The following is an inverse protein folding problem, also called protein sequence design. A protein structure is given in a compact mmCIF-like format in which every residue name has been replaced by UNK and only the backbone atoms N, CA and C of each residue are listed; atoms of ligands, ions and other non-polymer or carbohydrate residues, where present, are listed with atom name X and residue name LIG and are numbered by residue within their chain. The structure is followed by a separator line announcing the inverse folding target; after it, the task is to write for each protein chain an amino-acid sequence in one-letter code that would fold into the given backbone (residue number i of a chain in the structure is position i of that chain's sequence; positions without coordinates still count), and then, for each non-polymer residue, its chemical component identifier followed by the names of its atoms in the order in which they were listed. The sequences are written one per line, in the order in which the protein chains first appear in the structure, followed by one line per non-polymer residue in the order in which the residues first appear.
data_IF_564006117176
#
_entry.id   IF_564006117176
#
_cell.length_a   1.000
_cell.length_b   1.000
_cell.length_c   1.000
_cell.angle_alpha   90.00
_cell.angle_beta   90.00
_cell.angle_gamma   90.00
#
_symmetry.space_group_name_H-M   'P 1'
#
loop_
_entity.id
_entity.type
_entity.pdbx_description
1 polymer ?
#
# COMPACT_ATOMS: atom_id res chain seq x y z
N UNK A 1 9.21 29.32 36.29
CA UNK A 1 8.90 29.09 34.67
C UNK A 1 9.10 27.85 34.19
N UNK A 2 8.32 26.99 33.55
CA UNK A 2 7.75 26.05 33.16
C UNK A 2 7.99 25.94 31.76
N UNK A 3 9.17 25.75 31.16
CA UNK A 3 9.00 26.07 29.45
C UNK A 3 7.92 24.21 28.62
N UNK A 4 6.55 24.88 28.70
CA UNK A 4 6.02 24.03 27.55
C UNK A 4 6.28 23.69 26.57
N UNK A 5 7.28 22.43 26.18
CA UNK A 5 7.73 22.09 24.96
C UNK A 5 6.44 21.24 24.06
N UNK A 6 5.75 22.00 23.02
CA UNK A 6 4.93 22.14 22.43
C UNK A 6 5.45 20.82 21.47
N UNK A 7 5.05 19.63 21.72
CA UNK A 7 5.45 18.91 20.68
C UNK A 7 4.90 18.99 19.46
N UNK A 8 4.92 19.44 18.43
CA UNK A 8 4.95 19.49 17.06
C UNK A 8 4.65 17.70 16.79
N UNK A 9 3.12 17.56 16.85
CA UNK A 9 3.53 16.40 16.02
C UNK A 9 2.92 16.33 14.46
N UNK A 10 3.88 16.33 13.65
CA UNK A 10 4.12 16.34 12.85
C UNK A 10 2.93 15.34 12.28
N UNK A 11 1.99 15.00 11.69
CA UNK A 11 1.34 14.34 11.31
C UNK A 11 2.02 12.75 10.87
N UNK A 12 1.68 12.32 12.23
CA UNK A 12 3.40 11.13 12.34
C UNK A 12 2.58 10.02 12.03
N UNK A 13 3.25 8.95 11.16
CA UNK A 13 2.97 7.59 10.68
C UNK A 13 2.16 6.80 12.02
N UNK A 14 1.00 6.13 11.49
CA UNK A 14 0.48 5.25 12.99
C UNK A 14 1.38 4.48 13.74
N UNK A 15 1.37 5.16 14.85
CA UNK A 15 2.55 4.45 15.44
C UNK A 15 3.12 3.41 15.52
N UNK A 16 4.68 2.92 15.56
CA UNK A 16 5.10 1.44 15.24
C UNK A 16 4.96 1.55 14.00
N UNK A 17 4.31 1.84 12.97
CA UNK A 17 4.34 1.62 11.49
C UNK A 17 5.51 2.96 10.68
N UNK A 18 6.49 2.00 9.96
CA UNK A 18 7.12 3.22 8.51
C UNK A 18 6.24 3.04 7.67
N UNK A 19 6.14 4.01 7.32
CA UNK A 19 5.87 4.59 5.63
C UNK A 19 7.04 4.09 4.75
N UNK A 20 6.89 3.43 3.66
CA UNK A 20 8.20 3.16 2.75
C UNK A 20 8.37 4.15 2.16
N UNK A 21 9.32 4.45 1.62
CA UNK A 21 10.00 5.54 0.61
C UNK A 21 9.84 4.94 -0.96
N UNK A 22 9.57 5.47 -1.60
CA UNK A 22 9.68 4.99 -3.11
C UNK A 22 10.71 4.16 -3.75
N UNK A 23 11.90 4.09 -3.21
CA UNK A 23 12.61 3.11 -3.40
C UNK A 23 11.80 1.83 -3.11
N UNK A 24 11.91 1.90 -1.52
CA UNK A 24 11.42 0.79 -0.68
C UNK A 24 10.03 0.22 -1.51
N UNK A 25 9.52 1.14 -1.76
CA UNK A 25 8.08 0.46 -2.47
C UNK A 25 8.10 -0.13 -3.62
N UNK A 26 8.76 0.74 -4.73
CA UNK A 26 9.15 0.42 -5.73
C UNK A 26 9.49 -1.42 -5.83
N UNK A 27 10.93 -1.21 -4.75
CA UNK A 27 11.85 -2.67 -4.31
C UNK A 27 10.68 -3.62 -4.18
N UNK A 28 9.50 -3.27 -3.29
CA UNK A 28 8.45 -4.38 -2.66
C UNK A 28 7.07 -4.55 -3.29
N UNK A 29 6.57 -3.71 -4.35
CA UNK A 29 5.79 -3.76 -5.41
C UNK A 29 5.94 -4.57 -6.38
N UNK A 30 7.17 -4.34 -6.79
CA UNK A 30 7.53 -4.63 -8.22
C UNK A 30 7.53 -6.16 -8.59
N UNK A 31 6.95 -6.78 -9.43
CA UNK A 31 6.96 -8.61 -9.58
C UNK A 31 6.48 -8.91 -8.52
N UNK A 32 5.33 -8.19 -7.43
CA UNK A 32 5.14 -9.24 -5.89
C UNK A 32 3.68 -9.31 -6.29
N UNK A 33 3.06 -10.47 -5.50
CA UNK A 33 1.78 -9.96 -5.13
C UNK A 33 1.55 -10.05 -3.53
N UNK A 34 0.57 -9.30 -3.46
CA UNK A 34 -0.24 -8.86 -2.26
C UNK A 34 -1.33 -10.06 -2.23
N UNK A 35 -1.21 -10.59 -0.85
CA UNK A 35 -2.47 -11.43 0.04
C UNK A 35 -3.31 -11.09 1.12
N UNK A 36 -4.43 -10.56 1.09
CA UNK A 36 -5.32 -9.78 2.08
C UNK A 36 -6.14 -11.19 3.15
N UNK A 37 -5.10 -12.47 2.83
CA UNK A 37 -5.89 -13.74 3.98
C UNK A 37 -7.02 -14.18 3.40
N UNK A 38 -7.58 -14.07 1.93
CA UNK A 38 -8.85 -15.22 1.53
C UNK A 38 -8.69 -15.64 0.07
N UNK A 39 -7.36 -15.26 -0.88
CA UNK A 39 -7.07 -15.57 -2.14
C UNK A 39 -8.08 -14.47 -3.31
N UNK A 40 -9.33 -14.35 -2.85
CA UNK A 40 -10.16 -13.29 -3.12
C UNK A 40 -9.98 -11.72 -2.58
N UNK A 41 -9.59 -10.75 -3.87
CA UNK A 41 -8.95 -9.42 -3.38
C UNK A 41 -7.44 -9.48 -3.18
N UNK A 42 -6.96 -10.62 -3.11
CA UNK A 42 -5.23 -10.65 -4.09
C UNK A 42 -4.94 -9.63 -4.81
N UNK A 43 -3.99 -9.21 -5.18
CA UNK A 43 -3.29 -8.61 -6.46
C UNK A 43 -1.94 -9.02 -6.70
N UNK A 44 -1.73 -8.86 -8.25
CA UNK A 44 -0.48 -9.04 -8.71
C UNK A 44 -0.16 -7.53 -9.55
N UNK A 45 1.17 -7.41 -8.96
CA UNK A 45 1.65 -6.20 -10.17
C UNK A 45 3.42 -6.78 -10.45
N UNK A 46 2.45 -7.19 -11.80
CA UNK A 46 3.94 -7.39 -12.82
C UNK A 46 5.14 -6.35 -13.00
N UNK A 47 6.26 -6.81 -13.61
CA UNK A 47 7.52 -5.84 -13.48
C UNK A 47 7.11 -4.70 -14.80
N UNK A 48 6.57 -5.73 -16.01
CA UNK A 48 5.82 -5.01 -17.11
C UNK A 48 4.65 -3.49 -16.54
N UNK A 49 4.45 -3.37 -15.59
CA UNK A 49 3.49 -2.34 -14.98
C UNK A 49 2.11 -3.07 -15.17
N UNK A 50 2.06 -3.93 -15.10
CA UNK A 50 0.36 -4.66 -15.45
C UNK A 50 0.30 -5.28 -13.82
N UNK A 51 -1.03 -4.58 -13.73
CA UNK A 51 -1.48 -5.44 -12.53
C UNK A 51 -2.78 -6.15 -13.01
N UNK A 52 -3.45 -6.92 -11.70
CA UNK A 52 -3.93 -8.64 -11.51
C UNK A 52 -4.75 -8.10 -10.54
N UNK A 53 -6.01 -7.69 -10.53
CA UNK A 53 -6.87 -8.29 -9.27
C UNK A 53 -7.69 -9.24 -9.46
N UNK A 54 -7.23 -10.71 -8.26
CA UNK A 54 -8.05 -11.65 -8.21
C UNK A 54 -9.45 -11.17 -7.61
N UNK A 55 -10.69 -11.45 -8.34
CA UNK A 55 -12.33 -11.68 -7.35
C UNK A 55 -12.65 -12.68 -8.53
N UNK A 56 -13.91 -12.51 -8.19
CA UNK A 56 -14.89 -13.60 -9.26
C UNK A 56 -13.89 -14.21 -10.62
N UNK A 57 -13.85 -13.00 -11.08
CA UNK A 57 -13.11 -12.90 -12.57
C UNK A 57 -12.04 -12.12 -12.53
N UNK A 58 -11.17 -12.27 -12.90
CA UNK A 58 -9.41 -10.93 -12.81
C UNK A 58 -9.88 -9.97 -13.40
N UNK A 59 -9.60 -8.91 -13.02
CA UNK A 59 -9.67 -7.42 -12.86
C UNK A 59 -8.29 -7.25 -13.56
N UNK A 60 -8.31 -6.58 -14.81
CA UNK A 60 -6.82 -5.99 -15.42
C UNK A 60 -6.95 -4.58 -15.31
N UNK A 61 -5.26 -4.14 -14.87
CA UNK A 61 -4.83 -2.96 -15.30
C UNK A 61 -3.84 -2.32 -15.40
N UNK A 62 -3.45 -1.09 -15.26
CA UNK A 62 -1.76 -0.89 -15.17
C UNK A 62 -1.72 -0.24 -13.50
N UNK A 63 -0.42 -0.40 -13.30
CA UNK A 63 0.32 0.41 -11.54
C UNK A 63 1.13 1.07 -12.45
N UNK A 64 1.36 2.34 -11.12
CA UNK A 64 2.60 3.33 -11.24
C UNK A 64 2.92 3.48 -9.81
N UNK A 65 4.07 2.99 -9.18
CA UNK A 65 4.66 3.40 -8.44
C UNK A 65 5.14 5.29 -8.43
N UNK A 66 4.62 6.27 -7.70
CA UNK A 66 5.38 7.52 -7.14
C UNK A 66 5.53 7.94 -6.17
N UNK A 67 6.50 8.31 -5.76
CA UNK A 67 6.95 8.84 -4.10
C UNK A 67 7.05 7.68 -2.98
N UNK A 68 5.80 8.17 -2.71
CA UNK A 68 5.11 7.18 -1.49
C UNK A 68 4.14 5.93 -1.59
N UNK A 69 3.47 5.97 -3.16
CA UNK A 69 2.15 5.66 -3.18
C UNK A 69 2.41 4.48 -4.46
N UNK A 70 1.61 3.15 -4.92
CA UNK A 70 1.34 2.74 -5.22
C UNK A 70 -0.21 2.94 -6.00
N UNK A 71 0.13 3.52 -7.28
CA UNK A 71 -1.26 3.80 -7.84
C UNK A 71 -2.09 2.94 -9.00
N UNK A 72 -2.63 2.30 -8.62
CA UNK A 72 -3.56 1.28 -10.06
C UNK A 72 -5.06 2.12 -10.43
N UNK A 73 -4.59 1.76 -11.99
CA UNK A 73 -5.94 1.86 -12.60
C UNK A 73 -6.15 0.98 -13.51
N UNK A 74 -7.34 0.78 -12.83
CA UNK A 74 -8.82 -0.28 -13.58
C UNK A 74 -9.59 0.31 -14.18
N UNK A 75 -10.87 -0.17 -14.66
CA UNK A 75 -11.81 0.07 -16.02
C UNK A 75 -12.34 1.23 -15.32
N UNK A 76 -12.74 1.51 -14.09
CA UNK A 76 -13.34 2.95 -13.75
C UNK A 76 -13.15 3.94 -13.33
N UNK A 77 -11.58 3.64 -12.53
CA UNK A 77 -10.97 4.30 -11.38
C UNK A 77 -9.12 4.21 -11.24
N UNK A 78 -9.07 5.41 -10.95
CA UNK A 78 -7.63 4.98 -10.43
C UNK A 78 -7.59 5.59 -8.75
N UNK A 79 -7.12 4.44 -8.24
CA UNK A 79 -6.81 4.11 -6.59
C UNK A 79 -5.52 4.28 -6.51
N UNK A 80 -4.93 4.94 -5.37
CA UNK A 80 -3.87 5.13 -4.83
C UNK A 80 -3.69 4.62 -3.22
N UNK A 81 -2.73 3.71 -2.80
CA UNK A 81 -2.14 3.46 -1.87
C UNK A 81 -0.89 3.72 -1.42
N UNK A 82 -0.78 3.46 0.15
CA UNK A 82 0.63 3.43 0.42
C UNK A 82 1.19 2.43 1.38
N UNK A 83 2.26 1.91 1.35
CA UNK A 83 2.52 0.93 2.18
C UNK A 83 3.31 0.99 3.37
N UNK A 84 2.88 0.73 4.47
CA UNK A 84 3.82 0.88 5.73
C UNK A 84 4.55 -0.28 6.06
N UNK A 85 5.45 -0.32 6.71
CA UNK A 85 6.02 -1.71 7.69
C UNK A 85 6.43 -1.50 9.01
N UNK A 86 5.72 -2.52 10.22
CA UNK A 86 6.03 -2.87 10.99
C UNK A 86 7.46 -3.09 11.77
N UNK A 87 7.49 -2.88 12.63
CA UNK A 87 9.18 -3.46 13.56
C UNK A 87 9.29 -5.09 13.31
N UNK A 88 8.34 -5.67 12.92
CA UNK A 88 8.95 -7.01 12.72
C UNK A 88 8.78 -7.48 11.38
N UNK A 89 9.10 -6.33 10.57
CA UNK A 89 8.92 -6.14 9.19
C UNK A 89 7.45 -6.84 7.89
N UNK A 90 6.44 -6.42 9.07
CA UNK A 90 5.06 -7.33 8.17
C UNK A 90 4.84 -5.80 7.36
N UNK A 91 4.11 -6.16 6.27
CA UNK A 91 3.13 -4.93 5.63
C UNK A 91 2.03 -4.43 6.14
N UNK A 92 1.54 -3.23 5.78
CA UNK A 92 -0.05 -2.49 6.28
C UNK A 92 -0.21 -1.68 4.87
N UNK A 93 -1.15 -2.27 4.38
CA UNK A 93 -1.70 -0.81 3.00
C UNK A 93 -2.54 0.35 4.30
N UNK A 94 -2.23 1.18 3.64
CA UNK A 94 -2.95 2.33 4.22
C UNK A 94 -3.38 2.69 2.65
N UNK A 95 -4.78 2.90 2.74
CA UNK A 95 -5.72 3.52 1.16
C UNK A 95 -7.29 4.34 2.01
N UNK A 96 -7.58 4.74 1.22
CA UNK A 96 -8.45 5.86 0.85
C UNK A 96 -9.93 5.05 1.08
N UNK A 97 -10.55 5.27 2.13
CA UNK A 97 -12.36 4.74 1.95
C UNK A 97 -13.42 5.98 1.31
N UNK A 98 -14.75 5.69 1.04
CA UNK A 98 -15.38 6.83 0.80
C UNK A 98 -15.74 8.01 1.94
N UNK A 99 -15.28 8.98 1.48
CA UNK A 99 -15.83 9.87 2.75
C UNK A 99 -14.81 10.45 2.91
N UNK A 100 -13.42 10.25 2.89
CA UNK A 100 -11.94 10.46 2.72
C UNK A 100 -11.07 10.30 4.41
N UNK A 101 -12.00 9.10 4.88
CA UNK A 101 -11.77 8.09 6.02
C UNK A 101 -10.39 7.14 5.38
N UNK A 102 -9.37 7.33 6.01
CA UNK A 102 -8.28 6.19 5.64
C UNK A 102 -8.83 5.24 6.54
N UNK A 103 -8.31 3.61 6.34
CA UNK A 103 -8.31 2.34 6.69
C UNK A 103 -6.76 1.56 6.37
N UNK A 104 -6.14 1.08 7.53
CA UNK A 104 -5.62 0.05 7.71
C UNK A 104 -5.55 -1.54 7.36
N UNK A 105 -4.92 -1.87 6.28
CA UNK A 105 -5.46 -3.56 6.32
C UNK A 105 -3.95 -4.12 6.56
N UNK A 106 -3.68 -5.02 7.37
CA UNK A 106 -2.50 -6.27 7.03
C UNK A 106 -2.58 -6.92 5.79
N UNK A 107 -1.35 -6.71 5.65
CA UNK A 107 -1.11 -7.81 3.79
C UNK A 107 0.18 -8.59 4.18
N UNK A 108 -0.27 -9.76 3.20
CA UNK A 108 1.02 -10.71 3.29
C UNK A 108 1.63 -10.56 1.82
N UNK A 109 2.92 -10.20 1.62
CA UNK A 109 3.15 -10.03 0.04
C UNK A 109 4.61 -11.18 -0.05
N UNK A 110 4.20 -11.60 -1.34
CA UNK A 110 5.74 -12.47 -2.07
C UNK A 110 5.66 -12.37 -3.13
N UNK A 111 6.56 -12.42 -3.78
CA UNK A 111 7.49 -12.74 -5.31
C UNK A 111 6.23 -13.71 -5.69
N UNK A 112 5.74 -12.65 -7.07
CA UNK A 112 4.72 -13.91 -8.03
C UNK A 112 5.94 -13.56 -9.11
N UNK A 113 5.75 -15.18 -9.26
CA UNK A 113 6.90 -15.95 -9.97
C UNK A 113 6.84 -15.85 -11.15
#
# INVERSE_FOLDING_TARGET
MMILLASLVLAGEPQGLKLLTGEELKATVVGARFSYGGGKGDESFGADGRYVLFNRAPVVGAYVVTDDQVCVTGFDERRCRRLLRDRQGRYVVDFLLPGAQRALQRVSIRPDG
#
